data_IF_873172161546
#
_entry.id   IF_873172161546
#
_cell.length_a   1.000
_cell.length_b   1.000
_cell.length_c   1.000
_cell.angle_alpha   90.00
_cell.angle_beta   90.00
_cell.angle_gamma   90.00
#
_symmetry.space_group_name_H-M   'P 1'
#
loop_
_entity.id
_entity.type
_entity.pdbx_description
1 polymer ?
#
# COMPACT_ATOMS: atom_id res chain seq x y z
N UNK A 1 18.31 -6.49 -4.19
CA UNK A 1 19.82 -7.11 -3.87
C UNK A 1 20.20 -6.12 -2.61
N UNK A 2 21.05 -7.00 -2.32
CA UNK A 2 22.03 -6.60 -0.70
C UNK A 2 23.22 -7.24 -0.84
N UNK A 3 24.44 -6.72 0.08
CA UNK A 3 25.00 -7.46 0.05
C UNK A 3 25.33 -8.49 1.68
N UNK A 4 25.36 -9.38 1.36
CA UNK A 4 25.05 -10.80 2.36
C UNK A 4 26.14 -10.57 3.17
N UNK A 5 27.34 -10.22 2.45
CA UNK A 5 28.43 -10.16 3.56
C UNK A 5 27.90 -9.53 4.87
N UNK A 6 27.20 -7.99 4.88
CA UNK A 6 26.95 -7.33 5.62
C UNK A 6 25.64 -6.66 6.18
N UNK A 7 25.01 -7.73 5.46
CA UNK A 7 23.44 -7.90 5.68
C UNK A 7 22.67 -9.38 5.55
N UNK A 8 21.54 -9.41 6.16
CA UNK A 8 20.77 -10.76 6.03
C UNK A 8 19.24 -10.63 6.46
N UNK A 9 18.06 -11.55 6.34
CA UNK A 9 17.19 -11.36 6.23
C UNK A 9 16.87 -12.63 7.28
N UNK A 10 15.82 -12.38 8.51
CA UNK A 10 15.76 -13.16 9.52
C UNK A 10 14.23 -12.89 9.38
N UNK A 11 13.39 -14.21 9.56
CA UNK A 11 11.89 -14.26 9.73
C UNK A 11 11.95 -14.81 11.39
N UNK A 12 11.57 -13.70 12.62
CA UNK A 12 11.48 -13.65 13.65
C UNK A 12 9.95 -13.66 14.19
N UNK A 13 9.93 -13.96 15.39
CA UNK A 13 8.58 -13.35 16.44
C UNK A 13 8.34 -12.23 16.16
N UNK A 14 7.40 -12.05 16.44
CA UNK A 14 6.90 -10.23 17.07
C UNK A 14 7.95 -9.72 17.91
N UNK A 15 8.04 -10.46 19.35
CA UNK A 15 9.06 -10.08 20.39
C UNK A 15 10.19 -10.16 20.01
N UNK A 16 10.72 -10.98 19.43
CA UNK A 16 12.17 -10.47 18.69
C UNK A 16 12.39 -9.89 17.82
N UNK A 17 11.29 -8.92 16.96
CA UNK A 17 11.06 -8.37 16.46
C UNK A 17 11.21 -6.94 16.95
N UNK A 18 10.42 -6.66 17.91
CA UNK A 18 10.15 -5.41 18.60
C UNK A 18 11.35 -5.41 19.69
N UNK A 19 12.45 -6.08 20.23
CA UNK A 19 13.25 -6.85 21.19
C UNK A 19 15.01 -6.29 20.37
N UNK A 20 14.82 -6.54 18.71
CA UNK A 20 15.73 -6.93 18.19
C UNK A 20 16.80 -8.18 18.99
N UNK A 21 16.26 -8.81 19.48
CA UNK A 21 16.75 -10.05 20.13
C UNK A 21 17.20 -11.12 19.16
N UNK A 22 18.31 -11.31 18.88
CA UNK A 22 18.79 -12.60 17.88
C UNK A 22 19.49 -14.05 18.99
N UNK A 23 19.61 -13.70 19.69
CA UNK A 23 19.77 -14.53 20.83
C UNK A 23 18.24 -15.96 21.48
N UNK A 24 17.15 -15.16 21.15
CA UNK A 24 16.21 -15.66 21.54
C UNK A 24 16.00 -16.76 20.37
N UNK A 25 15.59 -18.17 20.34
CA UNK A 25 15.23 -19.02 19.78
C UNK A 25 15.60 -18.99 18.37
N UNK A 26 17.01 -18.46 17.79
CA UNK A 26 17.80 -18.60 16.25
C UNK A 26 17.37 -19.71 15.14
N UNK A 27 17.02 -20.82 16.08
CA UNK A 27 16.76 -22.05 15.49
C UNK A 27 15.39 -22.23 15.12
N UNK A 28 14.58 -21.57 15.27
CA UNK A 28 13.26 -21.55 15.09
C UNK A 28 13.04 -20.15 14.33
N UNK A 29 14.25 -19.61 13.85
CA UNK A 29 14.28 -18.50 12.51
C UNK A 29 14.08 -18.81 10.76
N UNK A 30 13.69 -18.32 10.00
CA UNK A 30 13.98 -18.47 8.85
C UNK A 30 14.92 -17.85 8.47
N UNK A 31 16.32 -18.45 7.84
CA UNK A 31 17.65 -17.55 7.52
C UNK A 31 17.63 -17.40 5.60
N UNK A 32 18.03 -16.13 5.44
CA UNK A 32 18.10 -16.30 4.40
C UNK A 32 19.05 -14.70 4.21
N UNK A 33 20.17 -15.73 3.25
CA UNK A 33 21.41 -14.99 3.14
C UNK A 33 22.52 -14.71 1.79
N UNK A 34 21.43 -15.03 0.62
CA UNK A 34 21.66 -15.03 -0.94
C UNK A 34 22.26 -13.92 -1.71
N UNK A 35 21.87 -12.79 -0.90
CA UNK A 35 21.88 -11.52 -1.17
C UNK A 35 20.53 -10.94 -2.58
N UNK A 36 20.03 -12.15 -2.20
CA UNK A 36 18.52 -11.58 -3.35
C UNK A 36 17.59 -12.82 -3.03
N UNK A 37 17.30 -12.98 -2.03
CA UNK A 37 16.23 -13.39 -1.38
C UNK A 37 15.20 -13.28 -1.41
N UNK A 38 14.19 -14.78 -2.14
CA UNK A 38 12.52 -14.53 -2.20
C UNK A 38 12.26 -15.01 -1.05
N UNK A 39 10.98 -14.55 -0.62
CA UNK A 39 10.23 -14.92 0.75
C UNK A 39 8.77 -15.10 0.33
N UNK A 40 8.17 -16.36 0.00
CA UNK A 40 6.59 -16.75 -0.56
C UNK A 40 5.97 -16.09 0.58
N UNK A 41 4.59 -15.46 0.48
CA UNK A 41 3.77 -15.25 1.43
C UNK A 41 2.31 -15.52 1.26
N UNK A 42 2.32 -16.74 1.38
CA UNK A 42 1.19 -17.88 0.85
C UNK A 42 0.18 -18.11 1.92
N UNK A 43 0.04 -17.10 2.92
CA UNK A 43 -0.37 -17.32 4.43
C UNK A 43 -0.67 -16.03 5.00
N UNK A 44 -2.47 -16.01 4.77
CA UNK A 44 -2.58 -14.48 5.74
C UNK A 44 -2.05 -14.72 7.25
N UNK A 45 -1.39 -13.09 7.62
CA UNK A 45 -0.99 -13.21 8.83
C UNK A 45 0.19 -12.11 8.67
N UNK A 46 0.43 -11.66 9.72
CA UNK A 46 1.99 -10.42 10.12
C UNK A 46 3.17 -11.40 10.29
N UNK A 47 3.89 -11.36 9.55
CA UNK A 47 5.06 -11.23 9.02
C UNK A 47 6.28 -10.82 9.81
N UNK A 48 7.20 -10.83 10.40
CA UNK A 48 8.21 -9.91 10.79
C UNK A 48 9.74 -10.62 10.27
N UNK A 49 10.69 -9.75 9.85
CA UNK A 49 11.38 -9.89 9.36
C UNK A 49 12.62 -8.84 10.26
N UNK A 50 13.91 -9.01 10.35
CA UNK A 50 15.13 -8.12 10.67
C UNK A 50 16.10 -8.64 9.99
N UNK A 51 17.17 -7.65 10.26
CA UNK A 51 18.55 -7.95 9.90
C UNK A 51 19.34 -8.49 10.89
N UNK A 52 20.23 -9.61 11.15
CA UNK A 52 21.20 -10.26 12.16
C UNK A 52 22.25 -9.36 12.46
N UNK A 53 22.97 -8.71 11.25
CA UNK A 53 23.79 -8.37 11.55
C UNK A 53 23.62 -7.21 12.76
N UNK A 54 25.13 -7.24 13.08
CA UNK A 54 25.19 -6.54 14.30
C UNK A 54 24.83 -4.78 14.28
N UNK A 55 23.50 -4.34 15.46
CA UNK A 55 23.12 -3.63 15.14
C UNK A 55 21.96 -2.63 14.56
N UNK A 56 22.24 -3.59 13.04
CA UNK A 56 20.84 -3.43 11.63
C UNK A 56 19.89 -3.24 12.04
N UNK A 57 19.63 -3.64 12.97
CA UNK A 57 18.03 -4.05 13.56
C UNK A 57 17.46 -3.03 14.35
N UNK A 58 18.29 -2.45 15.41
CA UNK A 58 18.32 -1.56 16.13
C UNK A 58 18.51 -0.24 15.48
N UNK A 59 19.24 -0.25 14.66
CA UNK A 59 19.13 1.17 13.43
C UNK A 59 17.86 1.14 12.22
N UNK A 60 17.19 0.32 12.78
CA UNK A 60 15.82 0.29 11.71
C UNK A 60 15.90 -0.88 10.48
N UNK A 61 16.62 -1.33 10.93
CA UNK A 61 16.64 -2.82 9.44
C UNK A 61 15.44 -3.49 9.66
N UNK A 62 14.36 -3.17 9.95
CA UNK A 62 13.61 -4.67 10.18
C UNK A 62 12.46 -4.15 8.92
N UNK A 63 11.55 -5.30 9.25
CA UNK A 63 10.03 -5.15 8.45
C UNK A 63 9.12 -5.56 8.39
N UNK A 64 7.85 -5.17 9.31
CA UNK A 64 6.48 -5.76 9.15
C UNK A 64 5.47 -5.88 7.93
N UNK A 65 5.14 -7.50 7.47
CA UNK A 65 4.50 -7.06 6.44
C UNK A 65 2.88 -8.14 7.08
N UNK A 66 1.94 -6.97 6.72
CA UNK A 66 0.67 -7.90 7.18
C UNK A 66 0.10 -8.68 5.44
N UNK A 67 -0.14 -9.77 5.68
CA UNK A 67 -0.67 -10.73 4.44
C UNK A 67 -1.62 -10.58 4.43
N UNK A 68 -2.55 -10.09 3.61
CA UNK A 68 -4.01 -10.07 4.17
C UNK A 68 -4.30 -11.45 2.91
N UNK A 69 -5.56 -11.57 3.41
CA UNK A 69 -6.22 -12.78 1.95
C UNK A 69 -6.97 -12.08 1.11
N UNK A 70 -6.68 -12.82 -0.05
CA UNK A 70 -6.87 -12.19 -1.34
C UNK A 70 -8.79 -11.97 -1.25
N UNK A 71 -8.98 -12.78 -0.64
CA UNK A 71 -10.82 -12.59 -1.17
C UNK A 71 -11.44 -11.52 -0.21
N UNK A 72 -10.57 -10.98 1.09
CA UNK A 72 -11.04 -9.63 2.02
C UNK A 72 -10.83 -8.27 0.97
N UNK A 73 -11.96 -7.96 0.12
CA UNK A 73 -11.97 -6.59 -0.09
C UNK A 73 -12.15 -5.68 1.45
N UNK A 74 -10.60 -5.34 1.43
CA UNK A 74 -10.56 -4.32 2.83
C UNK A 74 -10.89 -2.46 1.64
N UNK A 75 -12.06 -2.50 1.98
CA UNK A 75 -12.84 -0.58 1.43
C UNK A 75 -11.29 0.42 2.18
N UNK A 76 -10.67 1.03 0.76
CA UNK A 76 -10.12 1.84 1.58
C UNK A 76 -11.02 3.10 2.55
N UNK A 77 -9.89 2.67 4.18
CA UNK A 77 -10.03 4.10 4.59
C UNK A 77 -10.98 5.53 4.14
N UNK A 78 -12.32 5.47 4.99
CA UNK A 78 -12.97 7.03 4.58
C UNK A 78 -11.93 8.29 5.03
N UNK A 79 -12.13 8.87 3.70
CA UNK A 79 -11.56 10.45 3.68
C UNK A 79 -11.92 11.03 5.04
N UNK A 80 -10.92 11.99 5.96
CA UNK A 80 -11.29 12.72 6.81
C UNK A 80 -12.63 13.44 6.46
N UNK A 81 -13.55 13.49 7.72
CA UNK A 81 -14.64 14.47 7.07
C UNK A 81 -13.92 16.04 7.14
N UNK A 82 -14.88 17.07 6.56
CA UNK A 82 -13.85 18.21 6.35
C UNK A 82 -14.28 18.90 7.67
N UNK A 83 -13.36 19.51 8.79
CA UNK A 83 -13.92 19.85 10.03
C UNK A 83 -14.49 20.83 9.85
N UNK A 84 -15.89 21.05 10.79
CA UNK A 84 -16.70 22.09 11.33
C UNK A 84 -15.76 23.31 11.55
N UNK A 85 -15.30 24.14 10.38
CA UNK A 85 -14.79 25.48 11.27
C UNK A 85 -15.70 26.11 12.18
N UNK A 86 -14.81 26.58 13.44
CA UNK A 86 -15.29 26.90 14.68
C UNK A 86 -16.69 28.40 14.30
N UNK A 87 -17.46 28.71 15.30
CA UNK A 87 -18.71 29.67 15.02
C UNK A 87 -17.47 30.73 15.35
N UNK A 88 -18.23 31.60 14.43
CA UNK A 88 -16.98 32.96 14.49
C UNK A 88 -17.54 33.31 15.88
N UNK A 89 -16.76 34.56 16.54
CA UNK A 89 -17.06 34.94 17.85
C UNK A 89 -18.41 36.00 17.98
N UNK A 90 -19.03 36.66 19.10
CA UNK A 90 -19.87 37.04 19.14
C UNK A 90 -19.74 38.81 18.67
N UNK A 91 -20.53 39.55 17.82
CA UNK A 91 -20.09 40.81 17.98
C UNK A 91 -20.10 41.76 19.20
N UNK A 92 -19.42 42.79 19.10
CA UNK A 92 -19.53 43.86 20.09
C UNK A 92 -20.40 44.76 20.49
N UNK A 93 -21.09 44.43 21.49
CA UNK A 93 -22.60 45.41 22.16
C UNK A 93 -22.48 47.01 20.70
N UNK A 94 -23.18 47.19 20.36
CA UNK A 94 -23.37 48.25 20.15
C UNK A 94 -23.46 48.59 18.45
N UNK A 95 -23.57 47.90 17.76
CA UNK A 95 -23.83 47.97 16.21
C UNK A 95 -24.44 47.93 15.50
N UNK A 96 -25.63 48.93 15.03
CA UNK A 96 -27.27 48.85 14.39
C UNK A 96 -26.79 47.73 13.66
N UNK A 97 -27.84 46.46 13.58
CA UNK A 97 -27.97 45.59 12.55
C UNK A 97 -28.41 45.92 11.07
N UNK A 98 -27.19 45.78 10.09
CA UNK A 98 -27.74 45.66 8.86
C UNK A 98 -28.77 44.71 8.05
N UNK A 99 -29.70 45.19 7.64
CA UNK A 99 -30.55 44.00 7.28
C UNK A 99 -29.50 43.26 6.69
N UNK A 100 -30.06 41.55 6.69
CA UNK A 100 -29.40 40.58 6.03
C UNK A 100 -29.37 40.64 4.34
N UNK A 101 -28.57 40.74 3.59
CA UNK A 101 -28.94 40.63 2.04
C UNK A 101 -29.77 39.54 1.48
N UNK A 102 -30.43 39.26 0.59
CA UNK A 102 -31.69 38.39 0.29
C UNK A 102 -31.00 37.13 -0.35
N UNK A 103 -31.23 35.90 -0.05
CA UNK A 103 -30.57 34.72 -0.64
C UNK A 103 -30.36 34.91 -1.96
N UNK A 104 -29.23 34.13 -2.05
CA UNK A 104 -29.06 33.89 -3.65
C UNK A 104 -30.13 32.69 -4.14
N UNK A 105 -30.92 33.31 -5.47
CA UNK A 105 -31.43 32.31 -6.17
C UNK A 105 -31.19 31.06 -6.56
N UNK A 106 -32.18 29.80 -6.28
CA UNK A 106 -31.71 28.50 -6.16
C UNK A 106 -30.94 28.11 -7.68
N UNK A 107 -29.84 27.68 -7.88
CA UNK A 107 -29.11 27.24 -8.71
C UNK A 107 -29.76 25.51 -9.28
N UNK A 108 -30.73 25.59 -10.43
CA UNK A 108 -31.10 24.55 -10.74
C UNK A 108 -31.77 24.80 -11.89
N UNK A 109 -32.08 25.86 -12.78
CA UNK A 109 -32.71 26.09 -13.84
C UNK A 109 -32.32 25.51 -14.94
N UNK A 110 -32.38 24.19 -15.56
CA UNK A 110 -32.52 23.40 -16.48
C UNK A 110 -32.57 24.03 -17.93
N UNK A 111 -31.40 24.86 -18.65
CA UNK A 111 -31.84 25.35 -19.99
C UNK A 111 -30.77 24.56 -21.38
N UNK A 112 -31.23 23.40 -21.82
CA UNK A 112 -30.73 22.88 -22.89
C UNK A 112 -31.34 23.24 -24.00
N UNK A 113 -31.18 23.94 -25.41
CA UNK A 113 -30.42 22.91 -26.30
C UNK A 113 -29.88 23.78 -26.88
N UNK A 114 -29.00 22.83 -28.18
CA UNK A 114 -28.75 21.83 -29.29
C UNK A 114 -27.55 21.20 -29.58
N UNK A 115 -27.36 19.71 -30.25
CA UNK A 115 -26.01 19.87 -30.52
C UNK A 115 -25.64 20.14 -32.56
N UNK A 116 -24.21 20.57 -32.47
CA UNK A 116 -24.22 20.17 -34.24
C UNK A 116 -23.66 18.79 -34.43
N UNK A 117 -23.86 19.00 -35.50
CA UNK A 117 -24.12 17.72 -36.90
C UNK A 117 -22.73 16.54 -37.07
N UNK A 118 -23.00 15.41 -37.52
CA UNK A 118 -22.16 14.37 -37.60
C UNK A 118 -21.41 14.30 -38.79
N UNK A 119 -20.23 13.28 -38.72
CA UNK A 119 -20.00 12.35 -40.45
C UNK A 119 -18.39 13.10 -40.25
N UNK A 120 -17.51 12.26 -40.94
CA UNK A 120 -17.13 10.39 -40.84
C UNK A 120 -15.85 10.12 -40.92
N UNK A 121 -15.66 8.91 -40.00
CA UNK A 121 -15.22 7.33 -40.19
C UNK A 121 -13.61 7.46 -40.53
N UNK A 122 -12.88 6.90 -40.10
CA UNK A 122 -12.60 5.73 -40.68
C UNK A 122 -11.07 4.83 -39.69
N UNK A 123 -10.70 3.77 -39.34
CA UNK A 123 -11.59 2.78 -39.19
C UNK A 123 -10.47 1.32 -38.59
N UNK A 124 -10.72 1.07 -37.55
CA UNK A 124 -10.20 -0.42 -37.64
C UNK A 124 -8.81 -0.49 -37.46
N UNK A 125 -7.66 -1.96 -36.73
CA UNK A 125 -8.13 -2.51 -35.73
C UNK A 125 -6.46 -3.05 -35.61
N UNK A 126 -6.09 -3.62 -34.60
CA UNK A 126 -5.84 -5.04 -34.64
C UNK A 126 -5.22 -5.59 -33.22
N UNK A 127 -5.86 -6.68 -32.74
CA UNK A 127 -5.40 -7.73 -32.55
C UNK A 127 -4.11 -7.85 -31.22
N UNK A 128 -4.20 -8.38 -30.05
CA UNK A 128 -4.72 -9.49 -29.37
C UNK A 128 -3.39 -10.54 -29.22
N UNK A 129 -2.77 -10.47 -28.15
CA UNK A 129 -1.27 -11.04 -27.76
C UNK A 129 -1.17 -11.62 -26.54
N UNK A 130 -2.49 -12.84 -26.12
CA UNK A 130 -1.57 -13.40 -24.87
C UNK A 130 -0.47 -14.00 -24.88
N UNK A 131 0.51 -13.90 -24.01
CA UNK A 131 1.59 -14.20 -23.60
C UNK A 131 1.13 -15.52 -23.12
N UNK A 132 1.60 -16.83 -23.68
CA UNK A 132 1.46 -17.92 -23.47
C UNK A 132 2.62 -18.33 -22.58
N UNK A 133 1.92 -19.60 -21.35
CA UNK A 133 2.98 -20.16 -20.85
C UNK A 133 4.01 -20.58 -21.19
N UNK A 134 5.42 -20.24 -20.28
CA UNK A 134 6.78 -20.95 -20.30
C UNK A 134 6.63 -21.40 -19.08
N UNK A 135 6.47 -23.14 -18.72
CA UNK A 135 7.02 -24.01 -17.97
C UNK A 135 8.46 -24.19 -18.01
N UNK A 136 9.50 -24.09 -17.60
CA UNK A 136 10.76 -24.08 -17.76
C UNK A 136 11.37 -25.41 -16.35
N UNK A 137 10.80 -26.72 -17.21
CA UNK A 137 11.50 -27.26 -15.87
C UNK A 137 13.17 -27.70 -16.54
N UNK A 138 14.08 -27.58 -15.40
CA UNK A 138 15.41 -27.89 -15.70
C UNK A 138 15.48 -29.06 -14.36
N UNK A 139 15.65 -30.01 -15.10
CA UNK A 139 16.54 -31.44 -15.13
C UNK A 139 17.82 -31.27 -14.94
N UNK A 140 18.54 -32.33 -13.71
CA UNK A 140 19.78 -32.19 -13.35
C UNK A 140 20.77 -31.23 -12.27
N UNK A 141 21.50 -32.00 -11.72
CA UNK A 141 22.21 -33.62 -11.29
C UNK A 141 22.55 -33.92 -10.03
N UNK A 142 22.32 -34.80 -9.59
CA UNK A 142 22.79 -35.15 -8.01
C UNK A 142 24.04 -35.38 -8.81
N UNK A 143 25.29 -34.96 -7.52
CA UNK A 143 26.39 -35.53 -6.88
C UNK A 143 26.59 -35.71 -5.70
N UNK A 144 26.78 -36.56 -5.07
CA UNK A 144 27.21 -37.05 -3.09
C UNK A 144 28.48 -36.36 -3.20
N UNK A 145 28.97 -35.92 -2.32
CA UNK A 145 30.16 -36.50 -1.42
C UNK A 145 29.75 -35.34 -0.02
#
# INVERSE_FOLDING_TARGET
>A
MYSNEIHTVAQVSKNDFVACNLQGNSSQFKFWNSGNDVVTLDKPGKMWFICTKHNHCRKGMKLAIDVVDRTVVVAPSPAPLPGTAPPPPPPPFGWPSTPAPPPPPPFGWRSTPAPPPPRSVAVRNAVGGAVAAAAAAVVAAALAF
#
